data_IF_850997263395
#
_entry.id   IF_850997263395
#
_cell.length_a   1.000
_cell.length_b   1.000
_cell.length_c   1.000
_cell.angle_alpha   90.00
_cell.angle_beta   90.00
_cell.angle_gamma   90.00
#
_symmetry.space_group_name_H-M   'P 1'
#
loop_
_entity.id
_entity.type
_entity.pdbx_description
1 polymer ?
#
# COMPACT_ATOMS: atom_id res chain seq x y z
N UNK A 1 -2.39 -6.09 -0.86
CA UNK A 1 -2.40 -7.55 -0.24
C UNK A 1 -1.87 -8.26 -1.19
N UNK A 2 -2.98 -8.36 -2.49
CA UNK A 2 -2.97 -9.58 -3.54
C UNK A 2 -1.95 -9.22 -4.54
N UNK A 3 -1.49 -8.11 -4.87
CA UNK A 3 -0.55 -7.61 -5.95
C UNK A 3 1.17 -8.27 -5.06
N UNK A 4 1.22 -7.72 -3.86
CA UNK A 4 2.25 -8.07 -3.37
C UNK A 4 2.59 -9.73 -2.95
N UNK A 5 1.61 -9.76 -2.55
CA UNK A 5 1.67 -11.77 -2.43
C UNK A 5 1.79 -12.08 -3.68
N UNK A 6 1.60 -11.73 -5.17
CA UNK A 6 1.68 -12.12 -6.27
C UNK A 6 3.46 -12.24 -6.26
N UNK A 7 3.60 -10.66 -6.28
CA UNK A 7 5.05 -10.29 -6.66
C UNK A 7 5.80 -11.50 -5.85
N UNK A 8 5.95 -11.39 -4.45
CA UNK A 8 6.53 -12.41 -3.96
C UNK A 8 6.57 -13.71 -4.22
N UNK A 9 5.12 -14.40 -4.57
CA UNK A 9 5.43 -16.02 -5.39
C UNK A 9 6.14 -15.99 -6.39
N UNK A 10 5.85 -15.20 -7.15
CA UNK A 10 6.38 -15.06 -8.45
C UNK A 10 7.82 -14.33 -8.50
N UNK A 11 8.20 -14.11 -7.67
CA UNK A 11 9.59 -13.33 -7.31
C UNK A 11 10.24 -14.64 -7.12
N UNK A 12 10.33 -15.15 -5.75
CA UNK A 12 10.62 -16.63 -5.70
C UNK A 12 10.70 -17.38 -6.60
N UNK A 13 9.57 -18.29 -7.50
CA UNK A 13 10.00 -18.46 -8.55
C UNK A 13 11.15 -17.82 -10.09
N UNK A 14 11.22 -16.92 -9.92
CA UNK A 14 12.63 -16.39 -10.75
C UNK A 14 13.40 -16.17 -10.07
N UNK A 15 13.32 -15.73 -8.87
CA UNK A 15 15.01 -16.12 -7.98
C UNK A 15 15.28 -17.42 -8.36
N UNK A 16 14.68 -18.52 -8.42
CA UNK A 16 15.01 -19.59 -8.58
C UNK A 16 15.74 -19.88 -9.78
N UNK A 17 15.05 -19.12 -10.89
CA UNK A 17 15.71 -19.36 -12.46
C UNK A 17 16.94 -18.90 -12.71
N UNK A 18 17.01 -17.70 -12.29
CA UNK A 18 18.02 -16.82 -12.07
C UNK A 18 19.09 -16.98 -11.38
N UNK A 19 19.28 -17.55 -10.19
CA UNK A 19 20.02 -17.37 -8.82
C UNK A 19 19.88 -18.57 -8.30
N UNK A 20 19.27 -19.64 -8.72
CA UNK A 20 19.54 -21.02 -8.26
C UNK A 20 18.66 -21.43 -6.62
N UNK A 21 18.33 -20.25 -6.12
CA UNK A 21 17.61 -20.24 -5.05
C UNK A 21 16.13 -19.67 -4.99
N UNK A 22 15.30 -19.85 -3.90
CA UNK A 22 14.24 -20.01 -3.64
C UNK A 22 14.08 -17.91 -3.20
N UNK A 23 15.10 -17.95 -1.76
CA UNK A 23 14.87 -16.98 -1.19
C UNK A 23 16.54 -16.22 -0.92
N UNK A 24 17.11 -15.26 -0.30
CA UNK A 24 18.19 -15.05 0.20
C UNK A 24 17.86 -13.41 1.18
N UNK A 25 18.45 -14.23 2.57
CA UNK A 25 18.07 -13.60 3.76
C UNK A 25 19.26 -12.55 3.68
N UNK A 26 20.59 -12.10 3.02
CA UNK A 26 21.29 -11.64 3.71
C UNK A 26 21.17 -10.49 2.27
N UNK A 27 20.28 -11.28 1.57
CA UNK A 27 19.76 -9.18 0.26
C UNK A 27 18.86 -8.60 0.93
N UNK A 28 19.64 -7.32 1.04
CA UNK A 28 18.22 -5.97 1.71
C UNK A 28 17.43 -6.23 0.88
N UNK A 29 16.84 -5.77 -0.70
CA UNK A 29 15.73 -5.84 -1.18
C UNK A 29 14.80 -6.66 -0.93
N UNK A 30 15.88 -7.97 -0.75
CA UNK A 30 14.19 -9.32 -0.63
C UNK A 30 13.58 -9.40 0.78
N UNK A 31 14.69 -9.07 1.93
CA UNK A 31 13.72 -8.98 3.34
C UNK A 31 12.97 -7.46 3.32
N UNK A 32 13.65 -6.46 3.08
CA UNK A 32 12.73 -4.94 3.07
C UNK A 32 11.74 -5.03 2.63
N UNK A 33 11.41 -5.87 1.29
CA UNK A 33 10.64 -5.90 0.72
C UNK A 33 9.36 -7.09 1.49
N UNK A 34 9.78 -7.78 1.65
CA UNK A 34 8.92 -8.81 2.98
C UNK A 34 8.56 -8.03 4.26
N UNK A 35 9.52 -7.22 4.45
CA UNK A 35 8.81 -5.95 5.76
C UNK A 35 8.01 -5.44 5.53
N UNK A 36 7.92 -4.61 4.16
CA UNK A 36 7.04 -3.82 4.11
C UNK A 36 5.57 -4.56 3.34
N UNK A 37 5.66 -6.29 3.15
CA UNK A 37 4.48 -6.53 2.77
C UNK A 37 4.18 -7.23 4.01
N UNK A 38 4.49 -7.99 5.09
CA UNK A 38 3.84 -7.94 6.39
C UNK A 38 3.39 -6.68 7.14
N UNK A 39 3.82 -5.83 7.43
CA UNK A 39 3.62 -4.60 7.53
C UNK A 39 2.04 -3.89 7.38
N UNK A 40 1.80 -3.82 5.63
CA UNK A 40 0.81 -3.82 4.69
C UNK A 40 -0.57 -4.45 5.24
N UNK A 41 0.35 -6.30 5.51
CA UNK A 41 -0.53 -6.99 5.80
C UNK A 41 -1.59 -7.00 7.19
N UNK A 42 -0.53 -6.88 8.25
CA UNK A 42 -0.88 -6.37 9.40
C UNK A 42 -2.06 -4.94 9.30
N UNK A 43 -2.24 -4.29 8.46
CA UNK A 43 -3.07 -3.27 8.32
C UNK A 43 -4.65 -3.96 8.34
N UNK A 44 -5.12 -4.71 7.88
CA UNK A 44 -6.48 -5.30 8.10
C UNK A 44 -6.58 -5.64 9.04
N UNK A 45 -5.83 -6.36 9.53
CA UNK A 45 -6.73 -7.56 11.19
C UNK A 45 -6.41 -5.96 12.56
N UNK A 46 -5.46 -5.43 12.35
CA UNK A 46 -5.72 -4.39 12.94
C UNK A 46 -6.71 -3.26 13.09
N UNK A 47 -6.97 -2.92 11.32
CA UNK A 47 -8.60 -2.01 11.71
C UNK A 47 -9.37 -3.27 12.33
N UNK A 48 -9.48 -4.57 12.01
CA UNK A 48 -10.97 -5.12 12.22
C UNK A 48 -11.05 -6.15 13.61
N UNK A 49 -9.90 -5.47 14.37
CA UNK A 49 -9.58 -6.07 16.28
C UNK A 49 -10.01 -4.87 16.96
N UNK A 50 -10.57 -4.14 16.25
CA UNK A 50 -11.01 -2.74 17.47
C UNK A 50 -12.33 -2.50 16.94
N UNK A 51 -13.17 -2.67 18.04
CA UNK A 51 -15.19 -2.79 17.96
C UNK A 51 -15.14 -0.85 18.30
N UNK A 52 -14.73 -0.57 18.30
CA UNK A 52 -14.95 1.08 18.90
C UNK A 52 -14.34 1.77 17.47
N UNK A 53 -15.39 2.62 16.73
CA UNK A 53 -15.40 3.15 15.40
C UNK A 53 -14.17 4.42 15.32
N UNK A 54 -14.46 4.93 16.36
CA UNK A 54 -13.38 6.53 16.65
C UNK A 54 -11.68 6.07 17.16
N UNK A 55 -11.71 4.96 17.99
CA UNK A 55 -10.42 4.55 18.04
C UNK A 55 -9.90 3.62 17.33
N UNK A 56 -10.70 2.83 16.58
CA UNK A 56 -10.60 2.43 15.53
C UNK A 56 -9.69 3.17 14.09
N UNK A 57 -10.76 4.06 13.91
CA UNK A 57 -10.32 5.76 12.69
C UNK A 57 -9.02 6.04 13.23
N UNK A 58 -8.79 6.51 14.61
CA UNK A 58 -7.06 7.10 15.26
C UNK A 58 -6.27 5.86 15.04
N UNK A 59 -6.40 5.10 15.31
CA UNK A 59 -4.95 4.24 15.14
C UNK A 59 -4.89 3.56 13.75
N UNK A 60 -5.73 3.33 13.01
CA UNK A 60 -5.94 3.13 12.06
C UNK A 60 -4.85 4.37 10.53
N UNK A 61 -5.72 5.87 11.28
CA UNK A 61 -4.82 6.85 10.13
C UNK A 61 -3.24 6.82 10.91
N UNK A 62 -2.97 6.51 12.13
CA UNK A 62 -1.61 6.70 12.90
C UNK A 62 -0.79 5.81 11.81
N UNK A 63 -1.35 4.56 11.94
CA UNK A 63 -0.44 3.40 11.62
C UNK A 63 -0.30 3.83 9.97
N UNK A 64 -1.17 4.04 9.48
CA UNK A 64 -1.49 4.29 7.80
C UNK A 64 0.25 5.36 7.34
N UNK A 65 -0.07 6.83 8.13
CA UNK A 65 0.88 7.64 8.15
C UNK A 65 2.58 6.79 8.42
N UNK A 66 2.35 6.02 9.72
CA UNK A 66 4.01 5.36 9.68
C UNK A 66 4.10 4.53 8.54
N UNK A 67 3.39 3.90 7.84
CA UNK A 67 3.31 2.66 7.29
C UNK A 67 4.08 4.00 5.63
N UNK A 68 3.15 4.54 5.96
CA UNK A 68 3.60 5.56 4.36
C UNK A 68 5.25 6.28 4.65
N UNK A 69 5.43 6.31 5.58
CA UNK A 69 7.05 7.41 5.78
C UNK A 69 7.96 6.19 6.05
N UNK A 70 7.63 4.95 6.00
CA UNK A 70 8.76 3.62 5.98
C UNK A 70 8.78 3.33 4.82
N UNK A 71 8.07 3.99 3.36
CA UNK A 71 8.35 3.58 2.56
C UNK A 71 9.40 4.45 2.04
N UNK A 72 10.09 5.86 1.86
CA UNK A 72 11.26 6.34 1.89
C UNK A 72 12.42 5.77 2.42
N UNK A 73 12.26 6.10 4.24
CA UNK A 73 12.90 4.85 4.68
C UNK A 73 13.15 3.71 4.38
N UNK A 74 12.81 2.76 3.91
CA UNK A 74 13.33 1.51 3.36
C UNK A 74 14.14 1.90 2.17
N UNK A 75 13.38 2.55 1.23
CA UNK A 75 14.21 3.26 -0.09
C UNK A 75 15.91 3.53 0.24
N UNK A 76 15.83 4.22 1.12
CA UNK A 76 17.13 4.97 1.89
C UNK A 76 18.00 4.02 2.02
N UNK A 77 17.57 3.10 3.14
CA UNK A 77 17.57 1.84 3.94
C UNK A 77 18.62 0.34 2.85
N UNK A 78 17.93 0.38 2.13
CA UNK A 78 18.22 -0.63 1.08
C UNK A 78 19.73 0.06 0.04
N UNK A 79 19.17 1.56 0.22
CA UNK A 79 20.65 2.08 -0.84
C UNK A 79 21.82 2.20 0.32
N UNK A 80 21.96 2.62 1.03
CA UNK A 80 22.88 2.59 2.35
C UNK A 80 23.46 0.88 2.25
N UNK A 81 22.43 0.17 2.61
CA UNK A 81 22.90 -1.19 2.74
C UNK A 81 23.79 -1.71 1.56
N UNK A 82 24.64 -2.96 1.71
CA UNK A 82 25.55 -3.23 0.95
C UNK A 82 24.89 -4.52 -0.11
N UNK A 83 24.69 -4.73 -1.26
CA UNK A 83 23.97 -5.44 -2.41
C UNK A 83 24.57 -6.52 -2.24
N UNK A 84 23.93 -7.40 -2.31
CA UNK A 84 24.71 -9.03 -2.60
C UNK A 84 24.43 -9.70 -3.85
N UNK A 85 23.50 -10.17 -4.36
CA UNK A 85 22.65 -10.43 -5.56
C UNK A 85 22.12 -9.13 -6.61
N UNK A 86 21.29 -8.63 -6.24
CA UNK A 86 20.52 -7.61 -6.58
C UNK A 86 21.74 -6.21 -7.32
N UNK A 87 21.58 -6.61 -8.65
CA UNK A 87 21.88 -5.17 -8.99
C UNK A 87 21.38 -3.81 -9.17
N UNK A 88 22.21 -2.44 -8.68
CA UNK A 88 21.16 -1.12 -8.80
C UNK A 88 20.75 -0.67 -10.14
N UNK A 89 19.36 -0.61 -10.31
CA UNK A 89 19.08 0.33 -11.60
C UNK A 89 19.69 1.71 -11.64
N UNK A 90 20.33 2.29 -10.50
CA UNK A 90 20.27 3.95 -10.72
C UNK A 90 21.60 3.51 -10.03
N UNK A 91 22.63 2.94 -10.05
CA UNK A 91 24.01 2.98 -9.42
C UNK A 91 25.15 3.87 -9.91
N UNK A 92 25.90 4.53 -8.66
CA UNK A 92 26.55 6.25 -8.56
C UNK A 92 27.89 5.47 -8.98
N UNK A 93 28.38 4.38 -9.27
CA UNK A 93 29.59 3.87 -8.82
C UNK A 93 29.72 2.79 -9.99
N UNK A 94 29.32 2.42 -11.66
CA UNK A 94 29.36 1.24 -12.22
C UNK A 94 28.69 0.46 -12.10
N UNK A 95 27.76 -0.47 -12.79
CA UNK A 95 27.24 -1.62 -12.82
C UNK A 95 25.50 -1.13 -12.50
N UNK A 96 25.65 0.18 -13.22
CA UNK A 96 23.87 0.77 -13.40
C UNK A 96 22.98 -0.40 -14.61
N UNK A 97 22.00 0.02 -15.00
CA UNK A 97 21.46 -0.32 -15.95
C UNK A 97 21.68 -0.09 -17.58
N UNK A 98 22.02 -0.83 -18.28
CA UNK A 98 22.30 -0.60 -19.75
C UNK A 98 21.30 0.02 -20.40
N UNK A 99 22.03 1.11 -21.29
CA UNK A 99 21.13 2.12 -21.95
C UNK A 99 20.17 1.48 -22.99
N UNK A 100 20.38 0.40 -23.39
CA UNK A 100 19.69 -0.46 -24.34
C UNK A 100 18.50 -1.20 -23.14
N UNK A 101 17.93 -1.14 -22.14
CA UNK A 101 17.02 -1.05 -21.50
C UNK A 101 16.17 0.14 -20.67
N UNK A 102 16.29 1.16 -21.03
CA UNK A 102 16.43 2.15 -20.48
C UNK A 102 14.88 2.45 -20.82
N UNK A 103 14.89 2.16 -22.08
CA UNK A 103 13.34 2.46 -23.38
C UNK A 103 12.89 1.28 -22.34
N UNK A 104 12.92 0.09 -22.10
CA UNK A 104 11.90 -1.03 -21.60
C UNK A 104 11.65 -1.08 -20.57
N UNK A 105 12.27 -0.12 -19.60
CA UNK A 105 12.39 0.54 -18.15
C UNK A 105 11.55 1.62 -18.19
N UNK A 106 11.31 2.52 -19.13
CA UNK A 106 10.57 3.80 -19.35
C UNK A 106 8.97 3.16 -19.39
N UNK A 107 8.77 2.21 -20.67
CA UNK A 107 7.31 1.57 -21.06
C UNK A 107 6.87 0.80 -19.71
N UNK A 108 7.73 0.49 -18.76
CA UNK A 108 7.20 -0.86 -17.70
C UNK A 108 6.74 0.48 -16.87
N UNK A 109 7.36 1.32 -16.55
CA UNK A 109 7.48 2.56 -15.52
C UNK A 109 5.96 3.13 -15.87
N UNK A 110 5.61 3.65 -17.21
CA UNK A 110 4.50 3.93 -17.69
C UNK A 110 2.79 2.90 -17.37
N UNK A 111 3.58 1.57 -17.43
CA UNK A 111 2.77 0.94 -17.48
C UNK A 111 1.62 0.83 -16.26
N UNK A 112 2.82 0.66 -15.37
CA UNK A 112 2.50 0.60 -13.67
C UNK A 112 2.00 1.63 -13.17
N UNK A 113 2.13 2.86 -13.96
CA UNK A 113 1.59 3.80 -13.46
C UNK A 113 0.70 4.41 -13.80
N UNK A 114 -0.08 3.89 -15.56
CA UNK A 114 -1.18 3.93 -15.56
C UNK A 114 -2.24 2.92 -14.89
N UNK A 115 -1.64 1.79 -14.90
CA UNK A 115 -2.14 0.80 -13.90
C UNK A 115 -2.64 1.41 -12.45
N UNK A 116 -1.58 1.61 -11.60
CA UNK A 116 -1.49 2.30 -10.48
C UNK A 116 -3.15 3.55 -10.58
N UNK A 117 -2.81 4.95 -11.48
CA UNK A 117 -4.02 5.68 -12.15
C UNK A 117 -5.22 4.81 -12.27
N UNK A 118 -5.47 3.80 -12.97
CA UNK A 118 -6.77 3.72 -13.45
C UNK A 118 -7.36 2.79 -12.03
N UNK A 119 -6.78 2.05 -11.42
CA UNK A 119 -6.68 1.29 -10.34
C UNK A 119 -7.76 2.31 -9.22
N UNK A 120 -6.58 3.40 -8.91
CA UNK A 120 -6.94 4.58 -8.32
C UNK A 120 -8.22 5.49 -8.44
N UNK A 121 -8.31 5.84 -9.80
CA UNK A 121 -9.70 6.08 -10.36
C UNK A 121 -10.84 5.35 -10.22
N UNK A 122 -10.53 3.84 -9.96
CA UNK A 122 -12.02 3.03 -9.97
C UNK A 122 -12.10 3.18 -8.42
N UNK A 123 -11.05 3.05 -7.66
CA UNK A 123 -11.26 3.29 -5.96
C UNK A 123 -11.68 4.37 -5.67
N UNK A 124 -11.81 5.75 -5.89
CA UNK A 124 -12.28 6.65 -5.64
C UNK A 124 -13.82 6.69 -6.59
N UNK A 125 -13.92 6.43 -7.66
CA UNK A 125 -15.18 6.08 -8.35
C UNK A 125 -16.36 5.79 -7.07
N UNK A 126 -15.19 4.27 -7.05
CA UNK A 126 -16.64 3.05 -5.86
C UNK A 126 -16.88 3.83 -4.64
N UNK A 127 -15.63 4.79 -4.17
CA UNK A 127 -16.19 5.26 -2.37
C UNK A 127 -17.39 6.58 -3.12
N UNK A 128 -17.13 7.33 -4.37
CA UNK A 128 -18.22 8.16 -4.40
C UNK A 128 -19.34 7.87 -4.68
N UNK A 129 -19.58 6.70 -5.75
CA UNK A 129 -21.08 6.30 -5.36
C UNK A 129 -21.20 5.68 -3.92
N UNK A 130 -20.48 5.19 -3.39
CA UNK A 130 -21.14 4.36 -2.20
C UNK A 130 -21.11 5.73 -1.05
N UNK A 131 -20.99 6.92 -1.38
CA UNK A 131 -21.61 7.55 -0.45
C UNK A 131 -22.35 8.60 -1.04
N UNK A 132 -22.64 8.95 -1.98
CA UNK A 132 -23.94 8.96 -3.11
C UNK A 132 -24.89 8.61 -2.63
N UNK A 133 -25.26 7.10 -2.44
CA UNK A 133 -26.01 5.64 -1.99
C UNK A 133 -26.23 6.12 -0.59
N UNK A 134 -25.26 6.32 -0.25
CA UNK A 134 -25.42 6.61 1.95
C UNK A 134 -26.37 7.94 1.81
N UNK A 135 -26.02 8.65 0.73
CA UNK A 135 -27.09 10.35 0.91
C UNK A 135 -28.45 10.19 0.63
N UNK A 136 -28.38 9.36 -1.14
CA UNK A 136 -29.73 9.42 -1.07
C UNK A 136 -30.81 8.72 -0.13
N UNK A 137 -30.67 7.25 0.20
CA UNK A 137 -30.73 6.40 1.14
C UNK A 137 -30.85 7.34 2.10
N UNK A 138 -30.65 8.13 2.97
CA UNK A 138 -30.92 8.69 4.26
C UNK A 138 -31.84 9.84 3.66
N UNK A 139 -32.09 10.56 2.36
CA UNK A 139 -32.64 11.44 1.83
C UNK A 139 -34.10 10.89 1.93
N UNK A 140 -34.28 9.24 1.44
CA UNK A 140 -35.60 8.78 1.07
C UNK A 140 -36.03 8.14 2.30
N UNK A 141 -34.91 7.45 3.19
CA UNK A 141 -35.89 6.61 4.52
C UNK A 141 -36.17 8.11 5.29
N UNK A 142 -36.19 9.61 4.69
CA UNK A 142 -36.83 10.97 4.75
C UNK A 142 -37.10 11.43 6.52
N UNK A 143 -37.99 10.79 6.88
CA UNK A 143 -38.65 10.99 8.17
C UNK A 143 -39.12 10.01 9.01
N UNK A 144 -38.47 9.28 8.77
CA UNK A 144 -38.76 7.95 9.94
C UNK A 144 -38.13 7.91 11.60
N UNK A 145 -36.90 8.50 11.57
CA UNK A 145 -36.56 8.37 12.37
C UNK A 145 -35.39 10.05 12.77
N UNK A 146 -36.35 11.35 13.07
CA UNK A 146 -35.99 12.07 13.88
C UNK A 146 -35.02 12.04 14.60
N UNK A 147 -33.98 12.04 14.67
CA UNK A 147 -32.67 11.96 15.61
C UNK A 147 -33.48 13.01 16.53
N UNK A 148 -33.41 12.14 18.15
CA UNK A 148 -34.15 12.25 19.14
C UNK A 148 -32.82 13.81 19.84
N UNK A 149 -33.72 14.58 19.77
CA UNK A 149 -33.37 15.89 20.39
C UNK A 149 -32.23 16.37 21.29
N UNK A 150 -30.82 16.35 20.86
CA UNK A 150 -29.78 16.13 21.61
C UNK A 150 -30.37 17.57 22.23
N UNK A 151 -31.34 17.63 23.52
CA UNK A 151 -31.18 19.26 24.29
C UNK A 151 -29.89 18.49 25.45
N UNK A 152 -29.10 19.62 25.07
CA UNK A 152 -27.79 19.80 25.92
C UNK A 152 -27.60 21.08 26.68
N UNK A 153 -29.24 21.47 26.76
CA UNK A 153 -29.77 22.67 27.97
C UNK A 153 -30.59 22.36 28.88
N UNK A 154 -30.00 22.44 30.24
CA UNK A 154 -30.74 22.62 31.42
C UNK A 154 -31.34 23.59 31.46
N UNK A 155 -32.98 23.01 31.81
CA UNK A 155 -34.00 24.18 31.46
C UNK A 155 -33.90 25.01 33.52
N UNK A 156 -33.65 26.14 33.36
CA UNK A 156 -33.88 27.11 34.01
C UNK A 156 -35.37 27.56 34.11
#
# INVERSE_FOLDING_TARGET
IVLALGTLVTGSIWAKASWGSWWVWQEPMLVSFLIIFLLYACYTPLRFSIEDRERQARYASVFAIVAGAFVPLNFAAVRMAEAYIHPRTFATTGGGMPGDMFLTFLVALAGVGLLFVTLWKYEMASKNATFKLRALRRTLAGDELAPARRSAAPTL
#
